data_IF_988851159424
#
_entry.id   IF_988851159424
#
_cell.length_a   1.000
_cell.length_b   1.000
_cell.length_c   1.000
_cell.angle_alpha   90.00
_cell.angle_beta   90.00
_cell.angle_gamma   90.00
#
_symmetry.space_group_name_H-M   'P 1'
#
loop_
_entity.id
_entity.type
_entity.pdbx_description
1 polymer ?
#
# COMPACT_ATOMS: atom_id res chain seq x y z
N UNK A 1 26.98 -7.86 2.88
CA UNK A 1 25.85 -6.44 2.20
C UNK A 1 24.78 -7.80 1.68
N UNK A 2 23.75 -7.44 2.22
CA UNK A 2 22.29 -8.15 1.80
C UNK A 2 22.01 -7.36 0.48
N UNK A 3 21.47 -8.66 -0.46
CA UNK A 3 21.61 -8.31 -1.91
C UNK A 3 20.12 -6.97 -1.87
N UNK A 4 20.86 -5.72 -2.42
CA UNK A 4 19.71 -5.12 -2.91
C UNK A 4 19.80 -5.44 -4.33
N UNK A 5 18.84 -6.80 -4.53
CA UNK A 5 18.52 -6.65 -6.05
C UNK A 5 17.41 -5.26 -6.31
N UNK A 6 17.51 -5.30 -8.23
CA UNK A 6 16.61 -3.84 -8.76
C UNK A 6 15.10 -3.86 -7.91
N UNK A 7 15.15 -5.24 -7.61
CA UNK A 7 13.42 -4.99 -7.26
C UNK A 7 12.92 -4.43 -6.09
N UNK A 8 14.03 -4.46 -5.22
CA UNK A 8 14.33 -3.96 -3.51
C UNK A 8 14.53 -2.31 -3.78
N UNK A 9 15.26 -1.72 -4.86
CA UNK A 9 15.44 -0.50 -5.06
C UNK A 9 14.20 0.50 -5.86
N UNK A 10 13.65 -0.43 -6.82
CA UNK A 10 12.25 -0.35 -7.44
C UNK A 10 11.17 0.18 -6.09
N UNK A 11 11.22 -0.86 -4.82
CA UNK A 11 9.97 -1.19 -4.23
C UNK A 11 10.66 0.31 -3.10
N UNK A 12 11.80 0.74 -2.77
CA UNK A 12 11.90 2.35 -2.14
C UNK A 12 11.88 2.86 -2.97
N UNK A 13 12.08 3.42 -4.34
CA UNK A 13 11.84 4.38 -5.12
C UNK A 13 10.50 4.60 -4.94
N UNK A 14 9.34 3.59 -5.20
CA UNK A 14 7.89 3.78 -5.28
C UNK A 14 7.28 3.86 -3.57
N UNK A 15 8.21 3.48 -2.92
CA UNK A 15 7.53 4.19 -1.65
C UNK A 15 7.62 5.52 -0.96
N UNK A 16 8.31 6.19 -1.99
CA UNK A 16 8.44 7.79 -1.84
C UNK A 16 7.56 8.26 -2.98
N UNK A 17 7.09 7.68 -3.70
CA UNK A 17 5.90 8.08 -4.86
C UNK A 17 4.79 8.68 -4.20
N UNK A 18 4.44 9.51 -5.01
CA UNK A 18 2.74 10.05 -5.11
C UNK A 18 1.88 9.41 -5.04
N UNK A 19 1.96 8.07 -5.67
CA UNK A 19 0.70 7.18 -5.72
C UNK A 19 1.26 6.59 -3.83
N UNK A 20 1.94 6.06 -3.19
CA UNK A 20 2.04 5.40 -1.89
C UNK A 20 1.52 6.57 -1.05
N UNK A 21 2.49 8.21 -0.85
CA UNK A 21 1.65 9.23 -0.47
C UNK A 21 -0.02 9.31 -0.34
N UNK A 22 -0.59 9.38 -2.00
CA UNK A 22 -1.89 9.43 -1.75
C UNK A 22 -2.50 8.10 -1.03
N UNK A 23 -1.99 7.26 -0.80
CA UNK A 23 -2.29 5.99 -0.48
C UNK A 23 -2.21 6.00 1.41
N UNK A 24 -1.49 6.34 1.88
CA UNK A 24 -1.20 6.79 3.14
C UNK A 24 -1.97 7.93 3.77
N UNK A 25 -2.28 8.94 2.94
CA UNK A 25 -3.40 9.91 3.35
C UNK A 25 -4.48 9.38 3.28
N UNK A 26 -5.44 8.32 2.36
CA UNK A 26 -6.52 8.16 2.50
C UNK A 26 -6.46 7.40 3.95
N UNK A 27 -5.23 6.74 4.14
CA UNK A 27 -5.53 5.69 5.66
C UNK A 27 -5.53 7.00 6.76
N UNK A 28 -4.74 7.59 6.71
CA UNK A 28 -4.45 8.92 7.36
C UNK A 28 -5.74 9.67 8.14
N UNK A 29 -6.62 9.72 7.06
CA UNK A 29 -8.39 10.42 6.92
C UNK A 29 -9.45 9.88 7.84
N UNK A 30 -9.39 8.12 6.79
CA UNK A 30 -9.81 7.16 8.02
C UNK A 30 -9.71 6.96 9.17
N UNK A 31 -8.55 6.83 9.41
CA UNK A 31 -8.26 6.33 10.43
C UNK A 31 -8.26 7.85 11.94
N UNK A 32 -8.58 8.63 11.44
CA UNK A 32 -8.64 10.61 11.77
C UNK A 32 -10.34 10.09 11.78
N UNK A 33 -11.20 9.45 10.86
CA UNK A 33 -13.11 9.43 11.09
C UNK A 33 -12.92 8.31 12.15
N UNK A 34 -12.27 7.66 12.34
CA UNK A 34 -12.30 6.69 13.32
C UNK A 34 -12.95 5.41 12.87
N UNK A 35 -12.56 4.83 12.00
CA UNK A 35 -12.57 3.95 11.00
C UNK A 35 -11.57 2.94 11.60
N UNK A 36 -11.80 1.44 11.51
CA UNK A 36 -11.43 0.65 11.95
C UNK A 36 -10.53 0.04 10.90
N UNK A 37 -11.13 0.17 9.70
CA UNK A 37 -10.25 -0.09 8.60
C UNK A 37 -10.87 0.69 7.31
N UNK A 38 -9.59 0.40 6.44
CA UNK A 38 -9.09 1.59 5.35
C UNK A 38 -9.57 0.16 3.75
N UNK A 39 -11.06 0.50 3.21
CA UNK A 39 -10.94 -0.11 1.29
C UNK A 39 -10.40 1.04 0.77
N UNK A 40 -9.76 0.17 -0.01
CA UNK A 40 -9.14 0.65 -1.48
C UNK A 40 -9.35 -0.06 -2.21
N UNK A 41 -10.16 -0.22 -3.86
CA UNK A 41 -10.29 -0.73 -4.68
C UNK A 41 -8.96 -0.99 -5.70
N UNK A 42 -9.02 -2.01 -6.35
CA UNK A 42 -7.47 -2.43 -7.09
C UNK A 42 -7.82 -1.06 -7.99
N UNK A 43 -8.64 -0.86 -8.70
CA UNK A 43 -8.76 0.64 -9.61
C UNK A 43 -7.89 1.67 -9.20
N UNK A 44 -7.95 1.56 -8.01
CA UNK A 44 -7.28 2.95 -7.42
C UNK A 44 -5.62 3.07 -7.03
N UNK A 45 -5.05 1.48 -6.95
CA UNK A 45 -3.75 0.82 -6.63
C UNK A 45 -3.38 0.74 -8.27
N UNK A 46 -3.93 1.07 -9.57
CA UNK A 46 -3.06 1.45 -10.83
C UNK A 46 -3.03 -0.36 -11.49
N UNK A 47 -1.70 -0.50 -11.44
CA UNK A 47 -1.50 -1.86 -12.54
C UNK A 47 -1.01 -2.98 -11.22
N UNK A 48 -1.47 -3.59 -12.04
CA UNK A 48 -1.09 -4.99 -11.29
C UNK A 48 -0.03 -5.51 -10.16
N UNK A 49 1.30 -4.85 -10.97
CA UNK A 49 2.77 -4.37 -10.10
C UNK A 49 2.71 -3.10 -8.75
N UNK A 50 2.56 -2.33 -9.42
CA UNK A 50 1.80 -1.28 -8.22
C UNK A 50 1.23 -2.15 -7.00
N UNK A 51 0.24 -2.42 -7.51
CA UNK A 51 -0.89 -3.35 -6.60
C UNK A 51 0.01 -4.32 -5.33
N UNK A 52 0.90 -4.84 -6.17
CA UNK A 52 1.56 -5.57 -5.27
C UNK A 52 2.82 -4.85 -4.67
N UNK A 53 3.14 -4.06 -4.92
CA UNK A 53 4.24 -2.84 -4.29
C UNK A 53 3.47 -2.18 -3.13
N UNK A 54 2.37 -1.33 -3.76
CA UNK A 54 1.47 -0.90 -1.95
C UNK A 54 1.11 -2.44 -1.12
N UNK A 55 0.73 -3.39 -1.41
CA UNK A 55 0.45 -4.44 -0.39
C UNK A 55 1.54 -4.49 0.61
N UNK A 56 2.89 -4.90 -0.37
CA UNK A 56 4.05 -5.35 0.42
C UNK A 56 4.61 -4.42 0.99
N UNK A 57 4.33 -3.11 1.05
CA UNK A 57 4.89 -2.14 1.27
C UNK A 57 3.91 -1.51 3.12
N UNK A 58 2.58 -1.61 2.97
CA UNK A 58 1.67 -1.50 3.82
C UNK A 58 2.23 -3.13 4.72
N UNK A 59 2.81 -3.78 4.67
CA UNK A 59 2.70 -4.95 5.43
C UNK A 59 3.84 -4.50 5.79
N UNK A 60 5.47 -4.31 5.29
CA UNK A 60 6.26 -3.75 5.66
C UNK A 60 6.28 -2.87 6.79
N UNK A 61 5.28 -1.91 6.63
CA UNK A 61 4.67 -0.38 7.54
C UNK A 61 4.01 -1.19 8.88
N UNK A 62 3.94 -2.30 8.82
CA UNK A 62 3.05 -2.61 10.01
C UNK A 62 1.73 -3.28 9.98
N UNK A 63 0.82 -2.93 8.75
CA UNK A 63 -0.77 -2.66 8.97
C UNK A 63 -1.04 -4.24 8.27
N UNK A 64 -2.14 -4.58 8.39
CA UNK A 64 -2.89 -6.17 8.09
C UNK A 64 -3.56 -5.82 6.92
N UNK A 65 -3.21 -6.23 6.20
CA UNK A 65 -4.10 -6.41 4.85
C UNK A 65 -4.40 -7.38 4.58
N UNK A 66 -5.55 -7.56 3.97
CA UNK A 66 -6.56 -8.46 3.49
C UNK A 66 -7.46 -8.37 2.25
N UNK A 67 -7.41 -9.06 1.07
CA UNK A 67 -7.78 -9.15 0.11
C UNK A 67 -9.39 -9.57 -0.29
N UNK A 68 -10.54 -8.32 -0.52
CA UNK A 68 -11.81 -8.90 -1.20
C UNK A 68 -11.80 -8.88 -2.91
N UNK A 69 -12.60 -9.08 -3.13
CA UNK A 69 -12.73 -9.15 -4.58
C UNK A 69 -12.43 -8.49 -5.73
N UNK A 70 -12.55 -6.86 -5.21
CA UNK A 70 -11.67 -6.02 -6.12
C UNK A 70 -11.50 -5.08 -5.61
N UNK A 71 -11.51 -4.82 -4.08
CA UNK A 71 -10.45 -4.73 -2.95
C UNK A 71 -9.45 -4.83 -2.34
N UNK A 72 -8.34 -4.38 -1.48
CA UNK A 72 -7.75 -4.60 -0.39
C UNK A 72 -8.46 -3.70 0.44
N UNK A 73 -8.19 -4.14 2.09
CA UNK A 73 -8.65 -3.98 3.42
C UNK A 73 -8.00 -3.67 4.11
N UNK A 74 -7.30 -2.36 4.43
CA UNK A 74 -5.94 -2.69 5.53
C UNK A 74 -6.39 -1.65 7.03
N UNK A 75 -5.90 -2.60 7.77
CA UNK A 75 -6.28 -2.67 9.31
C UNK A 75 -4.91 -2.11 10.48
#
# INVERSE_FOLDING_TARGET
MAPTGKASDDLRAFDKSEKMMKIRNIMRVSANEGNLSTVISFENLGTNREAIFIVTLLRQHGYNVEYGDDVIIVK
#
